data_IF_127427282806
#
_entry.id   IF_127427282806
#
_cell.length_a   1.000
_cell.length_b   1.000
_cell.length_c   1.000
_cell.angle_alpha   90.00
_cell.angle_beta   90.00
_cell.angle_gamma   90.00
#
_symmetry.space_group_name_H-M   'P 1'
#
loop_
_entity.id
_entity.type
_entity.pdbx_description
1 polymer ?
#
# COMPACT_ATOMS: atom_id res chain seq x y z
N UNK A 1 -6.45 20.02 -20.87
CA UNK A 1 -7.15 21.29 -20.51
C UNK A 1 -7.98 21.83 -19.33
N UNK A 2 -7.73 20.47 -18.69
CA UNK A 2 -8.52 20.46 -17.56
C UNK A 2 -7.91 21.29 -16.41
N UNK A 3 -7.24 21.77 -15.92
CA UNK A 3 -6.90 22.77 -14.95
C UNK A 3 -7.66 23.83 -14.61
N UNK A 4 -8.18 24.12 -15.80
CA UNK A 4 -9.05 25.51 -16.12
C UNK A 4 -10.41 25.86 -15.16
N UNK A 5 -11.01 25.01 -14.67
CA UNK A 5 -12.77 24.99 -14.51
C UNK A 5 -12.43 25.12 -12.83
N UNK A 6 -11.35 24.38 -11.81
CA UNK A 6 -11.46 24.98 -10.63
C UNK A 6 -10.64 26.56 -10.69
N UNK A 7 -10.05 27.00 -11.21
CA UNK A 7 -9.14 28.14 -11.27
C UNK A 7 -10.35 28.68 -11.77
N UNK A 8 -11.42 28.91 -12.89
CA UNK A 8 -12.26 29.99 -13.34
C UNK A 8 -13.13 29.78 -12.25
N UNK A 9 -13.38 29.01 -11.40
CA UNK A 9 -14.57 28.82 -10.11
C UNK A 9 -13.93 29.40 -9.42
N UNK A 10 -13.08 29.47 -8.96
CA UNK A 10 -11.91 30.17 -7.65
C UNK A 10 -12.57 31.21 -7.70
N UNK A 11 -12.47 31.86 -8.99
CA UNK A 11 -12.27 33.42 -9.87
C UNK A 11 -13.82 34.17 -8.71
N UNK A 12 -14.71 33.32 -9.17
CA UNK A 12 -15.96 34.16 -9.13
C UNK A 12 -16.17 34.18 -7.66
N UNK A 13 -15.89 33.49 -6.49
CA UNK A 13 -15.79 34.03 -5.67
C UNK A 13 -15.37 34.47 -4.78
N UNK A 14 -13.79 35.27 -5.45
CA UNK A 14 -13.33 36.25 -4.68
C UNK A 14 -13.83 37.88 -5.38
N UNK A 15 -14.74 37.92 -5.92
CA UNK A 15 -15.08 39.39 -6.27
C UNK A 15 -16.49 39.64 -5.35
N UNK A 16 -16.42 40.15 -4.69
CA UNK A 16 -17.87 40.57 -3.82
C UNK A 16 -19.53 40.04 -4.52
N UNK A 17 -19.36 39.58 -5.98
CA UNK A 17 -20.79 39.08 -6.50
C UNK A 17 -21.01 37.33 -6.25
N UNK A 18 -22.26 37.64 -5.33
CA UNK A 18 -22.86 36.58 -5.02
C UNK A 18 -22.62 35.50 -6.40
N UNK A 19 -22.76 34.40 -6.56
CA UNK A 19 -22.55 33.23 -7.31
C UNK A 19 -24.31 33.53 -7.82
N UNK A 20 -24.33 33.03 -9.37
CA UNK A 20 -26.06 32.30 -9.19
C UNK A 20 -25.64 30.53 -8.88
N UNK A 21 -27.07 30.53 -8.62
CA UNK A 21 -27.39 29.45 -8.54
C UNK A 21 -26.90 28.12 -9.27
N UNK A 22 -26.93 28.15 -10.46
CA UNK A 22 -25.73 27.22 -11.67
C UNK A 22 -24.40 27.58 -11.39
N UNK A 23 -23.88 28.61 -11.24
CA UNK A 23 -22.59 28.76 -10.52
C UNK A 23 -22.02 27.86 -9.26
N UNK A 24 -23.01 28.00 -8.42
CA UNK A 24 -22.80 27.28 -7.09
C UNK A 24 -22.99 26.02 -7.36
N UNK A 25 -24.27 25.12 -8.17
CA UNK A 25 -24.10 23.90 -8.53
C UNK A 25 -22.82 23.65 -9.29
N UNK A 26 -22.37 24.27 -10.17
CA UNK A 26 -20.92 23.70 -11.02
C UNK A 26 -20.08 23.99 -9.52
N UNK A 27 -19.97 24.48 -8.82
CA UNK A 27 -18.78 24.70 -7.57
C UNK A 27 -19.12 23.21 -6.66
N UNK A 28 -20.12 23.02 -5.99
CA UNK A 28 -20.60 21.60 -5.41
C UNK A 28 -19.94 20.05 -6.43
N UNK A 29 -20.35 20.08 -7.85
CA UNK A 29 -20.10 19.03 -8.63
C UNK A 29 -18.46 19.14 -8.73
N UNK A 30 -17.89 20.33 -8.75
CA UNK A 30 -16.74 20.56 -8.91
C UNK A 30 -15.92 20.26 -7.50
N UNK A 31 -16.57 19.69 -6.62
CA UNK A 31 -15.83 19.64 -5.39
C UNK A 31 -15.27 18.35 -5.22
N UNK A 32 -15.43 17.15 -6.16
CA UNK A 32 -14.90 15.97 -6.26
C UNK A 32 -15.10 15.63 -7.44
N UNK A 33 -13.99 16.00 -8.75
CA UNK A 33 -13.92 15.60 -9.90
C UNK A 33 -13.11 14.07 -9.59
N UNK A 34 -13.23 13.04 -9.27
CA UNK A 34 -12.63 11.99 -9.32
C UNK A 34 -11.75 11.94 -10.18
N UNK A 35 -11.71 12.04 -11.50
CA UNK A 35 -10.90 11.68 -12.51
C UNK A 35 -9.42 13.09 -12.11
N UNK A 36 -9.97 14.10 -12.28
CA UNK A 36 -8.85 15.33 -11.52
C UNK A 36 -7.91 14.92 -10.50
N UNK A 37 -8.68 14.47 -8.77
CA UNK A 37 -8.39 14.41 -8.11
C UNK A 37 -7.58 13.06 -7.67
N UNK A 38 -7.69 11.81 -8.45
CA UNK A 38 -6.79 10.48 -8.72
C UNK A 38 -7.50 10.10 -7.51
N UNK A 39 -8.62 10.09 -7.03
CA UNK A 39 -9.79 9.17 -6.33
C UNK A 39 -11.06 8.91 -6.45
N UNK A 40 -11.43 7.77 -6.92
CA UNK A 40 -12.19 7.07 -7.57
C UNK A 40 -12.72 6.12 -6.82
N UNK A 41 -14.66 6.28 -6.26
CA UNK A 41 -15.27 5.18 -5.70
C UNK A 41 -16.18 4.27 -7.17
N UNK A 42 -15.47 2.73 -7.00
CA UNK A 42 -15.75 2.17 -7.73
C UNK A 42 -16.50 1.01 -7.09
N UNK A 43 -17.16 -0.27 -7.63
CA UNK A 43 -18.16 -0.65 -7.13
C UNK A 43 -17.40 -1.68 -5.75
N UNK A 44 -16.09 -1.96 -5.77
CA UNK A 44 -15.25 -2.48 -4.71
C UNK A 44 -14.46 -1.37 -3.71
N UNK A 45 -14.70 -0.40 -3.60
CA UNK A 45 -14.36 0.60 -2.62
C UNK A 45 -13.67 1.96 -3.41
N UNK A 46 -13.06 2.39 -2.38
CA UNK A 46 -11.97 3.69 -2.48
C UNK A 46 -10.62 3.51 -3.36
N UNK A 47 -10.77 3.84 -4.34
CA UNK A 47 -9.55 4.07 -5.05
C UNK A 47 -8.28 5.16 -5.37
N UNK A 48 -6.89 5.02 -4.99
CA UNK A 48 -6.28 6.42 -4.99
C UNK A 48 -5.46 6.09 -6.22
N UNK A 49 -5.42 6.47 -7.34
CA UNK A 49 -4.38 6.58 -8.45
C UNK A 49 -2.80 7.28 -8.38
N UNK A 50 -2.93 8.03 -6.91
CA UNK A 50 -1.42 8.59 -6.56
C UNK A 50 -1.34 7.99 -5.36
N UNK A 51 -0.20 8.48 -4.96
CA UNK A 51 0.23 8.24 -3.54
C UNK A 51 -0.25 8.78 -2.20
N UNK A 52 -1.00 7.90 -1.46
CA UNK A 52 -1.48 8.65 -0.53
C UNK A 52 -0.61 8.62 1.14
N UNK A 53 -0.40 9.61 1.54
CA UNK A 53 0.17 10.02 2.90
C UNK A 53 -0.78 10.28 3.60
N UNK A 54 -0.91 9.27 4.62
CA UNK A 54 -1.68 9.77 6.06
C UNK A 54 -0.48 10.24 7.22
N UNK A 55 -1.13 11.25 7.74
CA UNK A 55 -1.10 12.01 9.00
C UNK A 55 -1.84 11.67 10.19
N UNK A 56 -1.14 10.70 11.08
CA UNK A 56 -2.15 10.68 12.29
C UNK A 56 -2.22 8.78 12.29
N UNK A 57 -3.57 8.24 12.87
CA UNK A 57 -3.50 7.04 13.01
C UNK A 57 -4.50 6.93 11.86
N UNK A 58 -3.99 5.42 10.89
CA UNK A 58 -4.72 4.58 10.22
C UNK A 58 -5.63 3.40 11.31
N UNK A 59 -6.74 2.95 11.73
CA UNK A 59 -7.72 2.40 11.82
C UNK A 59 -8.34 1.50 10.37
N UNK A 60 -8.21 0.16 10.95
CA UNK A 60 -8.54 -1.02 9.76
C UNK A 60 -9.30 -1.34 10.91
N UNK A 61 -10.47 -2.00 10.50
CA UNK A 61 -11.41 -3.26 10.42
C UNK A 61 -11.86 -3.76 9.56
N UNK A 62 -10.89 -4.75 9.16
CA UNK A 62 -10.47 -5.64 8.36
C UNK A 62 -9.26 -5.87 7.85
N UNK A 63 -8.71 -6.48 6.91
CA UNK A 63 -7.47 -7.14 6.19
C UNK A 63 -6.98 -5.48 5.43
N UNK A 64 -5.75 -5.62 5.35
CA UNK A 64 -4.82 -4.60 4.71
C UNK A 64 -3.87 -5.23 3.55
N UNK A 65 -3.78 -5.21 2.42
CA UNK A 65 -3.14 -5.87 1.37
C UNK A 65 -2.11 -5.05 0.58
N UNK A 66 -0.61 -5.70 0.99
CA UNK A 66 0.43 -4.96 0.15
C UNK A 66 0.86 -5.65 -0.84
N UNK A 67 0.54 -4.74 -1.76
CA UNK A 67 1.09 -5.30 -3.21
C UNK A 67 2.80 -4.71 -3.40
N UNK A 68 3.75 -5.94 -3.66
CA UNK A 68 4.97 -5.49 -4.14
C UNK A 68 5.60 -4.26 -5.25
N UNK A 69 6.43 -3.82 -5.13
CA UNK A 69 7.04 -2.95 -6.18
C UNK A 69 6.94 -4.07 -7.21
N UNK A 70 5.94 -3.35 -8.45
CA UNK A 70 6.56 -4.11 -9.62
C UNK A 70 8.26 -3.88 -9.78
N UNK A 71 8.86 -2.77 -10.05
CA UNK A 71 10.42 -2.54 -10.35
C UNK A 71 10.91 -3.31 -9.36
N UNK A 72 10.64 -3.52 -8.40
CA UNK A 72 11.52 -4.87 -7.03
C UNK A 72 10.99 -6.36 -7.63
N UNK A 73 9.74 -6.61 -8.30
CA UNK A 73 9.76 -7.65 -8.99
C UNK A 73 10.46 -8.03 -9.53
N UNK A 74 10.45 -7.04 -10.70
CA UNK A 74 11.61 -7.30 -12.25
C UNK A 74 12.71 -7.33 -11.87
N UNK A 75 13.62 -6.99 -10.44
CA UNK A 75 15.08 -7.12 -10.37
C UNK A 75 15.30 -8.73 -9.73
N UNK A 76 14.14 -9.58 -9.38
CA UNK A 76 14.14 -10.10 -8.71
C UNK A 76 14.05 -11.59 -9.41
N UNK A 77 13.61 -11.20 -11.20
CA UNK A 77 13.58 -12.76 -11.86
C UNK A 77 14.28 -13.02 -12.60
N UNK A 78 15.59 -12.02 -12.84
CA UNK A 78 16.33 -12.22 -13.68
C UNK A 78 17.89 -13.19 -13.05
N UNK A 79 17.63 -13.80 -12.02
CA UNK A 79 19.06 -14.56 -11.36
C UNK A 79 18.28 -15.78 -12.07
N UNK A 80 19.82 -16.66 -11.80
CA UNK A 80 19.85 -18.12 -12.74
C UNK A 80 18.74 -19.02 -11.54
N UNK A 81 17.65 -19.51 -12.11
CA UNK A 81 17.06 -20.22 -10.75
C UNK A 81 17.89 -21.73 -10.74
N UNK A 82 18.70 -21.65 -9.94
CA UNK A 82 19.62 -22.53 -8.88
C UNK A 82 18.38 -22.91 -8.26
N UNK A 83 18.06 -24.10 -7.59
CA UNK A 83 17.17 -24.63 -6.85
C UNK A 83 17.18 -24.50 -5.48
N UNK A 84 17.41 -23.11 -5.40
CA UNK A 84 17.29 -22.54 -3.69
C UNK A 84 15.97 -22.31 -3.41
N UNK A 85 15.80 -22.39 -2.27
CA UNK A 85 14.79 -21.71 -1.49
C UNK A 85 14.28 -20.29 -1.72
N UNK A 86 13.19 -19.88 -2.41
CA UNK A 86 13.33 -18.55 -2.69
C UNK A 86 13.11 -17.74 -0.82
N UNK A 87 13.85 -16.22 -0.89
CA UNK A 87 13.31 -15.37 0.04
C UNK A 87 11.87 -15.52 0.44
N UNK A 88 11.85 -15.06 1.54
CA UNK A 88 10.07 -14.92 1.78
C UNK A 88 9.36 -16.64 2.23
N UNK A 89 9.92 -17.83 1.49
CA UNK A 89 9.39 -19.02 1.92
C UNK A 89 9.00 -19.05 3.38
N UNK A 90 7.90 -19.73 3.58
CA UNK A 90 7.12 -19.68 5.15
C UNK A 90 7.68 -21.46 5.19
N UNK A 91 8.01 -21.91 6.23
CA UNK A 91 8.56 -23.21 6.69
C UNK A 91 8.10 -23.60 7.98
N UNK A 92 7.38 -24.88 8.73
CA UNK A 92 7.56 -24.91 10.15
C UNK A 92 8.62 -25.82 10.57
N UNK A 93 9.17 -24.75 11.47
CA UNK A 93 10.34 -25.18 12.18
C UNK A 93 10.05 -25.84 14.18
N UNK A 94 10.65 -26.92 14.14
CA UNK A 94 10.84 -27.48 15.18
C UNK A 94 12.42 -27.06 15.59
N UNK A 95 12.73 -27.28 16.34
CA UNK A 95 14.11 -26.51 16.66
C UNK A 95 14.26 -25.22 18.13
N UNK A 96 15.23 -25.42 19.01
CA UNK A 96 15.07 -23.80 19.78
C UNK A 96 16.29 -22.75 18.76
N UNK A 97 17.20 -23.65 18.07
CA UNK A 97 18.11 -22.64 17.29
C UNK A 97 17.74 -22.41 15.56
N UNK A 98 17.76 -21.31 15.51
CA UNK A 98 17.32 -20.57 13.99
C UNK A 98 18.38 -20.73 12.99
N UNK A 99 17.79 -22.05 11.92
CA UNK A 99 18.98 -21.93 10.69
C UNK A 99 19.28 -20.46 10.11
N UNK A 100 20.41 -20.40 9.53
CA UNK A 100 21.00 -19.15 9.35
C UNK A 100 20.35 -18.59 7.99
N UNK A 101 20.45 -17.31 8.13
CA UNK A 101 19.10 -16.84 7.07
C UNK A 101 17.53 -16.97 7.09
N UNK A 102 16.85 -17.66 8.48
CA UNK A 102 15.69 -17.19 8.50
C UNK A 102 15.89 -16.72 10.08
N UNK A 103 14.20 -16.50 10.61
CA UNK A 103 14.06 -15.60 11.29
C UNK A 103 12.36 -16.14 11.69
N UNK A 104 12.30 -15.89 12.65
CA UNK A 104 10.07 -16.28 13.26
C UNK A 104 9.19 -15.15 11.96
N UNK A 105 8.51 -15.78 11.93
CA UNK A 105 7.22 -15.12 11.53
C UNK A 105 6.73 -14.60 12.91
N UNK A 106 7.04 -13.52 13.80
CA UNK A 106 6.81 -12.46 14.54
C UNK A 106 6.10 -11.35 14.93
N UNK A 107 5.69 -10.83 13.58
CA UNK A 107 5.24 -9.52 13.26
C UNK A 107 6.58 -8.49 13.38
N UNK A 108 7.40 -8.88 13.21
CA UNK A 108 8.85 -7.76 13.93
C UNK A 108 9.32 -7.68 12.57
N UNK A 109 9.83 -6.53 12.26
CA UNK A 109 10.80 -6.11 10.97
C UNK A 109 9.78 -6.51 9.44
N UNK A 110 8.84 -5.95 9.64
CA UNK A 110 7.80 -6.36 8.44
C UNK A 110 7.62 -7.91 8.22
N UNK A 111 8.26 -8.79 8.77
CA UNK A 111 7.32 -10.19 9.13
C UNK A 111 6.16 -10.35 9.49
N UNK A 112 5.61 -11.83 8.54
CA UNK A 112 4.27 -11.65 9.01
C UNK A 112 4.12 -12.24 10.81
N UNK A 113 2.74 -12.47 11.42
CA UNK A 113 2.48 -12.76 12.59
C UNK A 113 2.32 -13.95 11.73
N UNK A 114 2.59 -15.16 12.48
CA UNK A 114 1.94 -16.44 12.10
C UNK A 114 2.27 -17.24 14.23
N UNK A 115 0.74 -17.50 14.55
CA UNK A 115 0.77 -18.36 15.48
C UNK A 115 1.35 -19.76 15.44
N UNK A 116 2.08 -20.02 15.94
CA UNK A 116 2.85 -21.64 16.15
C UNK A 116 1.51 -22.37 16.60
N UNK A 117 1.60 -23.30 15.80
CA UNK A 117 0.51 -24.49 15.76
C UNK A 117 0.47 -25.44 17.40
N UNK A 118 1.77 -25.47 17.85
CA UNK A 118 2.21 -25.70 18.98
C UNK A 118 3.16 -25.01 19.97
N UNK A 119 3.71 -25.35 20.98
CA UNK A 119 4.69 -24.83 21.87
C UNK A 119 5.51 -25.40 20.98
N UNK A 120 6.31 -26.19 20.13
CA UNK A 120 7.53 -26.73 20.14
C UNK A 120 7.54 -26.71 18.43
N UNK A 121 6.66 -26.00 17.08
CA UNK A 121 7.06 -25.92 16.40
C UNK A 121 6.57 -24.42 16.18
N UNK A 122 7.77 -23.50 15.40
CA UNK A 122 7.20 -22.20 15.14
C UNK A 122 7.33 -21.93 13.78
N UNK A 123 6.63 -20.65 13.10
CA UNK A 123 6.71 -20.70 11.58
C UNK A 123 8.01 -19.83 11.47
N UNK A 124 9.05 -20.18 10.51
CA UNK A 124 10.27 -19.34 10.21
C UNK A 124 10.04 -19.09 8.83
N UNK A 125 10.56 -17.53 8.65
CA UNK A 125 10.49 -17.31 7.09
C UNK A 125 12.12 -16.74 6.38
N UNK A 126 12.41 -17.44 5.32
CA UNK A 126 13.78 -17.30 4.49
C UNK A 126 14.04 -16.07 4.17
N UNK A 127 15.56 -15.13 4.87
CA UNK A 127 15.54 -13.95 4.52
C UNK A 127 16.45 -14.37 3.37
N UNK A 128 17.23 -12.57 2.90
CA UNK A 128 18.29 -12.21 1.94
C UNK A 128 19.50 -12.30 3.25
N UNK A 129 20.30 -12.77 3.08
CA UNK A 129 21.37 -12.60 4.34
C UNK A 129 22.08 -11.68 3.60
N UNK A 130 22.27 -10.28 4.27
CA UNK A 130 22.90 -9.29 4.11
C UNK A 130 24.35 -9.91 4.00
N UNK A 131 25.08 -10.02 2.69
CA UNK A 131 26.36 -10.45 2.54
C UNK A 131 27.40 -8.60 2.88
N UNK A 132 27.89 -9.95 3.79
CA UNK A 132 29.16 -9.17 4.18
C UNK A 132 30.29 -9.70 3.89
N UNK A 133 31.07 -9.86 2.91
CA UNK A 133 32.06 -9.60 2.07
C UNK A 133 32.80 -8.83 2.75
#
# INVERSE_FOLDING_TARGET
MESSLRKTLKSFFRRGAKPTESQFAKWLDACLLQNEDGIRISEGGLEFSNDVTIKGNLKLDGTFWLSADPQIATLLDDAPRSQAIPVGAIFLWYGEVLPQGYELCDGQLGRPFLSPPNKHVNYIIKLIKDGND
#
